data_IF_091595914197
#
_entry.id   IF_091595914197
#
_cell.length_a   1.000
_cell.length_b   1.000
_cell.length_c   1.000
_cell.angle_alpha   90.00
_cell.angle_beta   90.00
_cell.angle_gamma   90.00
#
_symmetry.space_group_name_H-M   'P 1'
#
loop_
_entity.id
_entity.type
_entity.pdbx_description
1 polymer ?
#
# COMPACT_ATOMS: atom_id res chain seq x y z
N UNK A 1 -27.27 -34.93 -28.26
CA UNK A 1 -27.45 -34.18 -26.69
C UNK A 1 -26.58 -35.11 -26.36
N UNK A 2 -25.27 -34.19 -26.41
CA UNK A 2 -23.28 -34.72 -25.29
C UNK A 2 -24.41 -35.25 -23.81
N UNK A 3 -24.16 -36.53 -23.40
CA UNK A 3 -24.49 -36.61 -22.16
C UNK A 3 -23.59 -36.14 -21.33
N UNK A 4 -24.33 -35.30 -20.20
CA UNK A 4 -23.86 -34.94 -19.00
C UNK A 4 -23.24 -35.86 -18.20
N UNK A 5 -22.25 -36.86 -18.24
CA UNK A 5 -21.55 -38.23 -17.31
C UNK A 5 -20.29 -37.70 -16.89
N UNK A 6 -20.72 -36.25 -15.59
CA UNK A 6 -19.67 -36.17 -14.63
C UNK A 6 -20.21 -35.91 -13.10
N UNK A 7 -21.48 -36.35 -12.66
CA UNK A 7 -22.38 -35.59 -11.84
C UNK A 7 -22.39 -36.42 -10.41
N UNK A 8 -21.19 -36.72 -10.31
CA UNK A 8 -21.02 -37.79 -8.90
C UNK A 8 -19.26 -37.71 -8.51
N UNK A 9 -18.40 -38.21 -9.03
CA UNK A 9 -17.03 -38.53 -9.27
C UNK A 9 -16.39 -36.52 -9.04
N UNK A 10 -17.36 -35.52 -9.73
CA UNK A 10 -16.79 -34.04 -10.04
C UNK A 10 -17.00 -33.63 -9.29
N UNK A 11 -18.14 -33.90 -7.88
CA UNK A 11 -18.41 -33.40 -7.11
C UNK A 11 -17.21 -32.66 -5.91
N UNK A 12 -16.36 -33.54 -6.00
CA UNK A 12 -15.07 -33.78 -5.23
C UNK A 12 -13.86 -33.07 -5.99
N UNK A 13 -14.18 -33.06 -6.81
CA UNK A 13 -12.74 -32.14 -7.87
C UNK A 13 -13.03 -30.80 -8.02
N UNK A 14 -14.65 -30.40 -8.46
CA UNK A 14 -15.00 -29.28 -8.93
C UNK A 14 -14.71 -28.06 -7.51
N UNK A 15 -15.28 -29.17 -6.54
CA UNK A 15 -15.06 -27.48 -5.15
C UNK A 15 -13.49 -27.64 -4.74
N UNK A 16 -12.17 -28.56 -5.19
CA UNK A 16 -10.74 -27.93 -5.12
C UNK A 16 -10.79 -26.99 -6.11
N UNK A 17 -11.28 -27.49 -7.33
CA UNK A 17 -10.64 -26.16 -8.76
C UNK A 17 -11.20 -24.94 -8.37
N UNK A 18 -12.18 -24.77 -7.80
CA UNK A 18 -13.35 -23.88 -7.36
C UNK A 18 -12.37 -22.97 -6.27
N UNK A 19 -12.06 -23.29 -4.96
CA UNK A 19 -11.29 -23.37 -3.99
C UNK A 19 -9.66 -22.59 -4.67
N UNK A 20 -8.98 -23.16 -5.83
CA UNK A 20 -8.11 -22.89 -6.01
C UNK A 20 -8.52 -21.55 -6.88
N UNK A 21 -9.01 -21.02 -7.93
CA UNK A 21 -9.35 -20.64 -8.60
C UNK A 21 -9.62 -19.14 -7.45
N UNK A 22 -10.29 -19.00 -6.37
CA UNK A 22 -11.36 -18.06 -6.03
C UNK A 22 -9.50 -17.72 -5.02
N UNK A 23 -8.47 -18.69 -4.48
CA UNK A 23 -7.88 -18.43 -4.03
C UNK A 23 -6.35 -17.70 -4.83
N UNK A 24 -6.48 -17.81 -6.67
CA UNK A 24 -5.00 -17.16 -7.20
C UNK A 24 -6.37 -15.79 -7.44
N UNK A 25 -7.43 -15.80 -6.72
CA UNK A 25 -8.11 -14.35 -7.62
C UNK A 25 -7.73 -13.29 -6.60
N UNK A 26 -7.82 -13.86 -5.33
CA UNK A 26 -7.68 -13.54 -3.84
C UNK A 26 -6.16 -12.87 -3.95
N UNK A 27 -4.93 -14.02 -4.11
CA UNK A 27 -3.91 -13.39 -4.32
C UNK A 27 -3.65 -12.48 -5.69
N UNK A 28 -3.90 -12.21 -6.12
CA UNK A 28 -4.18 -11.74 -7.32
C UNK A 28 -4.43 -10.01 -6.78
N UNK A 29 -5.51 -10.00 -6.56
CA UNK A 29 -5.98 -8.71 -5.70
C UNK A 29 -5.29 -8.37 -4.58
N UNK A 30 -4.55 -9.27 -3.86
CA UNK A 30 -3.94 -8.71 -2.83
C UNK A 30 -2.08 -8.20 -3.06
N UNK A 31 -1.95 -8.89 -4.28
CA UNK A 31 -1.13 -8.19 -5.46
C UNK A 31 -0.75 -6.71 -5.89
N UNK A 32 -1.97 -7.19 -6.46
CA UNK A 32 -2.02 -5.62 -6.96
C UNK A 32 -2.56 -4.50 -6.30
N UNK A 33 -3.22 -4.47 -4.86
CA UNK A 33 -3.39 -3.83 -3.81
C UNK A 33 -1.86 -3.40 -3.37
N UNK A 34 -1.23 -4.45 -2.60
CA UNK A 34 0.25 -3.99 -2.95
C UNK A 34 1.26 -3.33 -3.48
N UNK A 35 0.80 -4.05 -4.65
CA UNK A 35 1.76 -3.24 -5.74
C UNK A 35 1.10 -1.87 -6.18
N UNK A 36 -0.17 -1.69 -5.94
CA UNK A 36 -0.38 0.44 -5.73
C UNK A 36 0.08 0.90 -4.67
N UNK A 37 -0.27 0.05 -3.79
CA UNK A 37 0.21 0.35 -1.79
C UNK A 37 1.56 1.21 -2.05
N UNK A 38 2.56 -0.02 -3.01
CA UNK A 38 4.02 0.63 -3.32
C UNK A 38 4.37 1.25 -3.81
N UNK A 39 3.37 1.64 -5.01
CA UNK A 39 3.83 2.60 -6.10
C UNK A 39 3.31 3.98 -5.62
N UNK A 40 1.62 3.88 -4.81
CA UNK A 40 1.03 5.10 -4.30
C UNK A 40 1.12 5.21 -2.68
N UNK A 41 2.01 4.89 -1.77
CA UNK A 41 2.21 5.05 -0.92
C UNK A 41 3.01 6.79 -0.62
N UNK A 42 2.21 7.56 -0.29
CA UNK A 42 2.89 8.88 -0.01
C UNK A 42 3.74 8.09 1.03
N UNK A 43 4.74 8.13 1.05
CA UNK A 43 6.06 7.42 2.04
C UNK A 43 5.60 8.47 2.99
N UNK A 44 4.89 8.21 4.13
CA UNK A 44 4.62 9.45 4.90
C UNK A 44 5.56 9.87 5.99
N UNK A 45 6.80 9.07 5.89
CA UNK A 45 8.45 8.94 6.28
C UNK A 45 8.85 10.00 4.99
N UNK A 46 8.38 10.22 3.75
CA UNK A 46 9.04 11.25 2.85
C UNK A 46 8.13 12.67 2.68
N UNK A 47 6.92 12.64 3.45
CA UNK A 47 5.73 13.77 3.46
C UNK A 47 7.02 14.28 4.41
N UNK A 48 6.91 13.70 5.77
CA UNK A 48 7.92 13.91 6.66
C UNK A 48 9.41 14.65 6.32
N UNK A 49 9.96 13.83 5.77
CA UNK A 49 11.63 14.17 5.15
C UNK A 49 11.27 15.56 4.24
N UNK A 50 10.25 15.60 3.25
CA UNK A 50 10.07 16.66 2.54
C UNK A 50 9.69 17.89 3.56
N UNK A 51 8.65 17.93 4.58
CA UNK A 51 8.54 18.86 5.27
C UNK A 51 9.39 19.26 6.08
N UNK A 52 10.32 18.63 6.86
CA UNK A 52 11.56 19.13 7.04
C UNK A 52 12.38 19.40 6.01
N UNK A 53 12.67 19.20 4.85
CA UNK A 53 13.58 19.69 3.88
C UNK A 53 13.44 21.39 3.59
N UNK A 54 12.10 21.09 3.51
CA UNK A 54 11.19 22.83 3.34
C UNK A 54 12.15 23.65 4.44
N UNK A 55 11.61 22.99 5.46
CA UNK A 55 11.74 24.17 6.80
C UNK A 55 13.32 23.77 6.76
N UNK A 56 14.20 23.26 6.40
CA UNK A 56 15.99 23.66 6.94
C UNK A 56 15.91 24.41 5.60
N UNK A 57 15.33 24.60 4.35
CA UNK A 57 15.88 26.02 3.27
C UNK A 57 15.38 27.09 3.37
N UNK A 58 14.26 26.89 4.06
CA UNK A 58 14.25 28.37 4.31
C UNK A 58 14.61 29.08 5.78
N UNK A 59 14.83 28.53 6.25
CA UNK A 59 16.26 28.60 7.64
C UNK A 59 17.51 29.30 6.84
N UNK A 60 17.89 28.61 6.13
CA UNK A 60 19.38 28.62 5.58
C UNK A 60 18.97 29.46 4.99
N UNK A 61 17.43 30.08 4.27
CA UNK A 61 17.48 31.57 3.11
C UNK A 61 17.42 32.23 4.63
N UNK A 62 17.43 32.43 5.43
CA UNK A 62 17.37 33.40 7.04
C UNK A 62 15.50 33.68 6.98
N UNK A 63 14.59 33.29 6.33
CA UNK A 63 13.33 33.90 6.17
C UNK A 63 12.88 32.78 7.43
N UNK A 64 13.21 32.26 8.20
CA UNK A 64 12.20 32.23 9.47
C UNK A 64 13.67 31.75 10.67
N UNK A 65 13.27 32.50 12.32
CA UNK A 65 13.81 32.58 13.62
C UNK A 65 14.76 31.18 13.77
N UNK A 66 15.07 30.66 14.67
CA UNK A 66 16.05 29.70 15.15
C UNK A 66 14.83 29.43 16.20
N UNK A 67 14.21 30.26 16.72
CA UNK A 67 13.14 29.71 17.81
C UNK A 67 11.88 29.04 16.68
N UNK A 68 11.18 29.93 15.83
CA UNK A 68 10.48 29.11 15.19
C UNK A 68 10.50 27.25 14.45
N UNK A 69 11.91 27.36 13.79
CA UNK A 69 12.32 26.41 13.36
C UNK A 69 12.58 24.92 14.10
N UNK A 70 13.39 25.07 15.32
CA UNK A 70 12.97 24.10 16.73
C UNK A 70 11.73 24.02 17.21
N UNK A 71 10.95 24.88 17.30
CA UNK A 71 9.13 24.20 17.66
C UNK A 71 8.74 23.29 16.60
N UNK A 72 8.73 24.39 15.17
CA UNK A 72 8.14 22.71 14.28
C UNK A 72 8.53 21.66 14.19
N UNK A 73 10.28 21.71 14.29
CA UNK A 73 10.78 20.59 14.19
C UNK A 73 10.52 19.52 15.34
N UNK A 74 10.13 20.09 16.81
CA UNK A 74 9.51 19.36 17.45
C UNK A 74 8.36 18.52 17.29
N UNK A 75 7.20 19.26 16.63
CA UNK A 75 5.89 19.09 16.57
C UNK A 75 5.76 18.51 15.68
N UNK A 76 6.85 18.56 14.69
CA UNK A 76 6.87 17.11 13.08
C UNK A 76 7.54 15.88 14.12
N UNK A 77 7.82 15.54 15.10
CA UNK A 77 9.32 14.52 15.78
C UNK A 77 8.06 13.63 16.68
N UNK A 78 6.92 14.53 17.15
CA UNK A 78 6.23 13.96 18.19
C UNK A 78 5.01 13.13 17.17
#
# INVERSE_FOLDING_TARGET
MMGYGYGMMGYSWGWVMMIGIVTITILGIVALVRYLQQTGKPNYQNVEKNALNILNERYAKGEISEEEYRSKKTELKS
#
